data_IF_175000150374
#
_entry.id   IF_175000150374
#
_cell.length_a   1.000
_cell.length_b   1.000
_cell.length_c   1.000
_cell.angle_alpha   90.00
_cell.angle_beta   90.00
_cell.angle_gamma   90.00
#
_symmetry.space_group_name_H-M   'P 1'
#
loop_
_entity.id
_entity.type
_entity.pdbx_description
1 polymer ?
#
# COMPACT_ATOMS: atom_id res chain seq x y z
N UNK A 1 -37.06 -33.88 17.41
CA UNK A 1 -37.45 -34.17 15.76
C UNK A 1 -36.55 -35.06 15.54
N UNK A 2 -37.02 -36.37 15.03
CA UNK A 2 -36.10 -37.42 14.38
C UNK A 2 -36.25 -37.53 13.16
N UNK A 3 -34.90 -37.19 12.51
CA UNK A 3 -35.38 -37.10 10.92
C UNK A 3 -35.81 -38.11 10.58
N UNK A 4 -37.05 -37.81 9.52
CA UNK A 4 -37.52 -39.25 8.74
C UNK A 4 -35.88 -40.18 8.21
N UNK A 5 -36.51 -41.54 8.62
CA UNK A 5 -35.92 -42.16 8.58
C UNK A 5 -35.15 -42.87 6.55
N UNK A 6 -35.53 -41.76 5.94
CA UNK A 6 -35.07 -41.81 4.33
C UNK A 6 -33.85 -40.37 4.33
N UNK A 7 -33.70 -39.43 5.38
CA UNK A 7 -32.45 -38.85 5.05
C UNK A 7 -31.28 -38.79 5.82
N UNK A 8 -30.13 -38.73 5.06
CA UNK A 8 -28.54 -39.23 5.17
C UNK A 8 -27.76 -37.83 5.31
N UNK A 9 -27.63 -37.41 6.04
CA UNK A 9 -27.18 -36.11 5.89
C UNK A 9 -24.89 -36.62 6.20
N UNK A 10 -24.45 -36.39 5.64
CA UNK A 10 -22.56 -36.72 5.30
C UNK A 10 -22.27 -35.44 5.70
N UNK A 11 -21.98 -34.82 6.82
CA UNK A 11 -20.67 -33.74 6.92
C UNK A 11 -19.64 -33.56 6.84
N UNK A 12 -18.85 -32.65 6.45
CA UNK A 12 -17.99 -32.62 6.05
C UNK A 12 -16.52 -32.21 7.16
N UNK A 13 -15.36 -32.67 6.77
CA UNK A 13 -14.60 -32.55 8.18
C UNK A 13 -13.45 -31.02 7.42
N UNK A 14 -13.83 -30.19 7.94
CA UNK A 14 -13.39 -28.97 7.12
C UNK A 14 -12.88 -28.12 8.47
N UNK A 15 -11.28 -28.06 7.74
CA UNK A 15 -10.72 -27.31 8.80
C UNK A 15 -10.78 -25.79 8.16
N UNK A 16 -11.38 -25.48 6.84
CA UNK A 16 -11.74 -23.83 6.68
C UNK A 16 -12.07 -23.03 7.50
N UNK A 17 -12.73 -23.49 8.58
CA UNK A 17 -13.46 -22.59 9.21
C UNK A 17 -12.45 -21.66 10.03
N UNK A 18 -11.35 -22.17 10.38
CA UNK A 18 -10.53 -21.85 11.12
C UNK A 18 -9.18 -20.65 10.40
N UNK A 19 -9.35 -20.72 9.05
CA UNK A 19 -8.39 -19.79 8.48
C UNK A 19 -8.71 -18.36 8.37
N UNK A 20 -9.79 -17.99 8.34
CA UNK A 20 -10.55 -16.88 8.14
C UNK A 20 -10.14 -15.82 9.82
N UNK A 21 -10.24 -16.74 10.64
CA UNK A 21 -10.28 -15.75 12.06
C UNK A 21 -8.73 -15.60 11.90
N UNK A 22 -7.70 -16.48 11.65
CA UNK A 22 -5.79 -15.95 11.53
C UNK A 22 -5.45 -14.70 10.44
N UNK A 23 -6.33 -14.55 9.41
CA UNK A 23 -6.19 -13.82 7.78
C UNK A 23 -6.47 -11.95 8.54
N UNK A 24 -7.52 -12.49 9.39
CA UNK A 24 -7.20 -10.71 10.04
C UNK A 24 -6.23 -10.09 10.88
N UNK A 25 -5.49 -11.05 11.86
CA UNK A 25 -4.44 -10.36 12.76
C UNK A 25 -3.40 -10.32 11.99
N UNK A 26 -3.07 -10.85 10.79
CA UNK A 26 -1.94 -10.73 10.03
C UNK A 26 -2.15 -9.27 9.31
N UNK A 27 -3.78 -9.06 8.57
CA UNK A 27 -4.26 -8.05 8.21
C UNK A 27 -3.83 -6.66 8.69
N UNK A 28 -4.15 -7.08 9.47
CA UNK A 28 -4.55 -5.52 10.63
C UNK A 28 -2.89 -5.40 11.18
N UNK A 29 -2.10 -6.21 11.49
CA UNK A 29 -0.76 -6.32 11.61
C UNK A 29 0.05 -5.98 10.24
N UNK A 30 -0.09 -6.35 9.25
CA UNK A 30 0.41 -5.40 8.43
C UNK A 30 0.10 -4.15 7.67
N UNK A 31 -0.91 -3.63 8.34
CA UNK A 31 -1.70 -1.95 8.40
C UNK A 31 -0.35 -1.52 9.39
N UNK A 32 -0.21 -1.60 10.89
CA UNK A 32 0.36 -1.23 11.90
C UNK A 32 1.83 -1.20 11.45
N UNK A 33 2.03 -2.28 10.26
CA UNK A 33 3.66 -1.84 10.32
C UNK A 33 3.92 -1.40 8.91
N UNK A 34 3.40 -1.17 8.41
CA UNK A 34 3.45 -0.76 6.41
C UNK A 34 3.14 0.84 6.18
N UNK A 35 2.77 1.33 7.43
CA UNK A 35 2.75 3.24 7.38
C UNK A 35 1.91 3.75 6.11
N UNK A 36 0.86 3.22 6.34
CA UNK A 36 -0.08 3.39 4.68
C UNK A 36 -1.16 4.60 4.55
N UNK A 37 -0.74 5.63 5.28
CA UNK A 37 -1.30 7.01 4.82
C UNK A 37 -1.79 7.29 3.09
N UNK A 38 -1.45 6.30 2.52
CA UNK A 38 -1.40 6.46 0.93
C UNK A 38 -2.65 5.84 0.14
N UNK A 39 -3.41 5.00 1.16
CA UNK A 39 -4.65 4.10 0.44
C UNK A 39 -5.93 4.94 0.82
N UNK A 40 -6.32 5.86 0.24
CA UNK A 40 -7.45 6.50 0.38
C UNK A 40 -8.64 6.78 1.09
N UNK A 41 -10.06 6.64 0.67
CA UNK A 41 -11.15 6.92 1.95
C UNK A 41 -11.38 5.42 2.43
N UNK A 42 -10.80 4.81 3.84
CA UNK A 42 -11.35 3.64 4.33
C UNK A 42 -13.02 3.41 4.36
N UNK A 43 -13.84 4.58 4.54
CA UNK A 43 -15.57 4.25 4.27
C UNK A 43 -15.28 3.23 2.92
N UNK A 44 -14.60 2.98 2.06
CA UNK A 44 -15.20 1.67 0.95
C UNK A 44 -14.66 0.29 1.47
N UNK A 45 -13.85 0.42 2.54
CA UNK A 45 -13.29 -0.93 2.11
C UNK A 45 -13.62 -2.02 3.59
N UNK A 46 -14.05 -1.40 4.65
CA UNK A 46 -14.90 -1.74 5.61
C UNK A 46 -15.97 -2.58 4.95
N UNK A 47 -17.33 -1.90 4.34
CA UNK A 47 -18.03 -2.53 3.67
C UNK A 47 -18.09 -3.69 2.95
N UNK A 48 -16.93 -4.06 2.18
CA UNK A 48 -16.60 -4.55 1.05
C UNK A 48 -16.00 -5.74 1.40
N UNK A 49 -14.96 -5.79 2.76
CA UNK A 49 -14.49 -6.53 3.17
C UNK A 49 -15.55 -7.51 4.19
N UNK A 50 -16.36 -6.79 4.82
CA UNK A 50 -17.45 -6.76 5.87
C UNK A 50 -18.19 -8.17 4.87
N UNK A 51 -18.94 -7.44 3.46
CA UNK A 51 -19.66 -7.99 2.51
C UNK A 51 -18.85 -9.50 2.46
N UNK A 52 -17.74 -9.50 1.99
CA UNK A 52 -16.99 -11.17 1.94
C UNK A 52 -16.80 -11.54 3.00
N UNK A 53 -16.71 -11.49 4.05
CA UNK A 53 -16.90 -12.29 5.68
C UNK A 53 -17.95 -12.89 5.37
N UNK A 54 -19.13 -12.20 5.66
CA UNK A 54 -20.52 -12.70 5.74
C UNK A 54 -20.83 -13.76 4.47
N UNK A 55 -19.99 -13.61 3.54
CA UNK A 55 -20.15 -14.61 2.06
C UNK A 55 -19.06 -15.86 2.63
N UNK A 56 -17.66 -15.62 3.19
CA UNK A 56 -17.31 -16.71 3.48
C UNK A 56 -17.88 -17.31 4.43
N UNK A 57 -18.13 -16.70 5.40
CA UNK A 57 -19.40 -17.29 6.54
C UNK A 57 -20.73 -18.36 6.41
N UNK A 58 -21.36 -17.84 5.49
CA UNK A 58 -22.24 -18.40 4.56
C UNK A 58 -22.11 -19.70 3.62
N UNK A 59 -21.01 -19.85 3.34
CA UNK A 59 -20.32 -20.79 3.08
C UNK A 59 -19.71 -21.62 3.43
N UNK A 60 -18.92 -21.46 5.02
CA UNK A 60 -18.75 -22.28 5.80
C UNK A 60 -19.59 -23.22 6.56
N UNK A 61 -20.98 -22.88 6.50
CA UNK A 61 -21.72 -23.24 7.36
C UNK A 61 -22.48 -23.85 6.43
N UNK A 62 -22.59 -23.27 5.00
CA UNK A 62 -23.33 -24.17 3.61
C UNK A 62 -22.39 -25.81 4.05
N UNK A 63 -21.07 -25.40 4.07
CA UNK A 63 -19.93 -26.88 3.56
C UNK A 63 -20.17 -27.41 5.22
N UNK A 64 -20.09 -26.86 6.61
CA UNK A 64 -20.83 -28.09 7.79
C UNK A 64 -21.90 -28.89 7.16
N UNK A 65 -22.85 -28.42 6.47
CA UNK A 65 -23.79 -29.16 6.04
C UNK A 65 -23.55 -30.32 5.41
N UNK A 66 -22.65 -30.37 4.35
CA UNK A 66 -22.46 -31.16 3.55
C UNK A 66 -22.95 -31.70 2.69
N UNK A 67 -23.44 -33.00 2.20
CA UNK A 67 -23.82 -33.55 1.60
C UNK A 67 -25.11 -34.70 1.51
N UNK A 68 -25.95 -34.53 1.91
CA UNK A 68 -27.54 -34.83 1.86
C UNK A 68 -27.96 -35.42 1.25
N UNK A 69 -28.12 -36.92 1.04
CA UNK A 69 -28.88 -38.02 0.38
C UNK A 69 -30.16 -38.38 0.98
N UNK A 70 -31.27 -38.25 0.06
CA UNK A 70 -32.81 -38.54 0.35
C UNK A 70 -33.63 -39.17 -0.47
N UNK A 71 -34.29 -39.93 -0.24
CA UNK A 71 -35.66 -40.99 -1.01
C UNK A 71 -35.29 -40.18 -2.72
N UNK A 72 -35.39 -38.94 -3.00
CA UNK A 72 -35.32 -38.10 -4.21
C UNK A 72 -34.49 -37.80 -4.84
N UNK A 73 -33.61 -37.16 -4.29
CA UNK A 73 -32.20 -36.25 -4.55
C UNK A 73 -30.89 -36.43 -3.70
N UNK A 74 -29.85 -36.72 -4.24
CA UNK A 74 -28.53 -35.84 -4.17
C UNK A 74 -28.59 -34.04 -3.66
N UNK A 75 -28.31 -33.69 -2.73
CA UNK A 75 -28.48 -32.17 -2.29
C UNK A 75 -26.74 -32.42 -1.85
N UNK A 76 -25.82 -31.21 -2.65
CA UNK A 76 -24.82 -30.35 -2.06
C UNK A 76 -24.50 -29.01 -1.64
N UNK A 77 -24.90 -28.81 -0.32
CA UNK A 77 -25.45 -28.18 0.43
C UNK A 77 -24.48 -26.62 0.13
N UNK A 78 -22.50 -26.93 -0.27
CA UNK A 78 -21.72 -25.59 -0.47
C UNK A 78 -22.07 -25.23 -1.90
N UNK A 79 -22.94 -25.67 -2.79
CA UNK A 79 -23.20 -25.19 -4.50
C UNK A 79 -24.54 -24.34 -4.47
N UNK A 80 -25.14 -25.30 -3.34
CA UNK A 80 -26.63 -25.59 -3.49
C UNK A 80 -27.30 -26.35 -4.37
N UNK A 81 -26.76 -27.28 -4.77
CA UNK A 81 -26.37 -28.19 -6.65
C UNK A 81 -27.48 -29.53 -5.88
N UNK A 82 -28.46 -29.79 -6.54
CA UNK A 82 -29.86 -30.22 -6.63
C UNK A 82 -29.73 -31.94 -7.71
N UNK A 83 -29.57 -33.02 -7.36
CA UNK A 83 -29.30 -34.09 -8.40
C UNK A 83 -30.34 -35.09 -8.41
N UNK A 84 -31.34 -34.81 -8.66
CA UNK A 84 -32.85 -36.15 -8.74
C UNK A 84 -31.63 -37.45 -8.77
N UNK A 85 -32.23 -38.53 -8.84
CA UNK A 85 -32.11 -39.51 -8.70
C UNK A 85 -32.13 -40.37 -10.24
N UNK A 86 -33.32 -39.90 -10.55
CA UNK A 86 -33.35 -39.87 -12.08
C UNK A 86 -32.18 -39.51 -13.22
N UNK A 87 -31.46 -38.50 -12.73
CA UNK A 87 -30.00 -38.26 -13.71
C UNK A 87 -28.81 -38.47 -12.69
N UNK A 88 -28.77 -39.38 -12.02
CA UNK A 88 -27.51 -40.11 -11.18
C UNK A 88 -27.61 -41.31 -11.95
N UNK A 89 -26.12 -41.26 -12.45
CA UNK A 89 -25.55 -42.40 -13.35
C UNK A 89 -25.11 -43.85 -12.31
N UNK A 90 -24.03 -42.90 -11.57
CA UNK A 90 -23.25 -43.45 -11.03
C UNK A 90 -22.79 -42.56 -9.52
N UNK A 91 -22.67 -43.36 -8.43
CA UNK A 91 -21.75 -42.42 -6.87
C UNK A 91 -20.64 -43.83 -6.73
N UNK A 92 -19.46 -42.96 -7.13
CA UNK A 92 -18.47 -43.72 -6.99
C UNK A 92 -17.35 -43.36 -6.41
N UNK A 93 -16.22 -44.45 -5.84
CA UNK A 93 -14.99 -43.80 -5.14
C UNK A 93 -13.82 -43.50 -6.76
N UNK A 94 -12.95 -42.47 -7.26
CA UNK A 94 -12.20 -42.50 -8.41
C UNK A 94 -11.00 -42.23 -7.35
N UNK A 95 -9.42 -42.72 -7.76
CA UNK A 95 -8.35 -42.31 -7.39
C UNK A 95 -7.89 -41.49 -8.61
N UNK A 96 -7.33 -40.05 -7.77
CA UNK A 96 -6.74 -39.22 -8.62
C UNK A 96 -6.23 -38.38 -8.04
N UNK A 97 -4.76 -38.01 -8.44
CA UNK A 97 -3.96 -37.13 -8.32
C UNK A 97 -3.77 -37.51 -6.83
N UNK A 98 -3.25 -38.49 -5.96
CA UNK A 98 -2.52 -39.25 -4.47
C UNK A 98 -3.84 -39.19 -3.99
N UNK A 99 -4.94 -38.94 -4.02
CA UNK A 99 -6.16 -39.67 -2.88
C UNK A 99 -7.02 -39.75 -3.90
N UNK A 100 -8.33 -40.65 -2.76
CA UNK A 100 -9.55 -41.20 -3.40
C UNK A 100 -11.15 -39.69 -3.19
N UNK A 101 -11.48 -39.35 -4.48
CA UNK A 101 -12.72 -38.65 -4.54
C UNK A 101 -14.07 -39.58 -4.70
N UNK A 102 -14.51 -39.46 -3.85
CA UNK A 102 -16.02 -39.63 -3.52
C UNK A 102 -16.77 -38.31 -5.30
N UNK A 103 -17.18 -39.15 -6.51
CA UNK A 103 -17.84 -38.21 -7.48
C UNK A 103 -18.94 -38.97 -7.97
N UNK A 104 -19.87 -38.06 -8.16
CA UNK A 104 -21.42 -38.06 -8.55
C UNK A 104 -21.67 -38.02 -9.66
N UNK A 105 -21.85 -39.34 -10.84
CA UNK A 105 -21.84 -38.96 -12.21
C UNK A 105 -23.31 -38.63 -13.10
N UNK A 106 -23.76 -37.59 -13.92
CA UNK A 106 -25.20 -37.71 -13.87
C UNK A 106 -24.86 -37.65 -15.45
N UNK A 107 -26.39 -38.09 -16.03
CA UNK A 107 -26.14 -38.11 -17.40
C UNK A 107 -25.97 -36.92 -18.20
N UNK A 108 -27.32 -35.95 -17.49
CA UNK A 108 -27.21 -34.44 -18.43
C UNK A 108 -26.59 -33.75 -17.18
N UNK A 109 -25.16 -33.56 -17.48
CA UNK A 109 -24.63 -32.35 -17.27
C UNK A 109 -25.36 -31.16 -17.31
N UNK A 110 -25.91 -31.13 -18.46
CA UNK A 110 -26.06 -29.25 -18.35
C UNK A 110 -27.68 -29.25 -18.02
N UNK A 111 -28.26 -30.28 -17.67
CA UNK A 111 -28.92 -30.00 -16.96
C UNK A 111 -29.16 -29.76 -15.35
N UNK A 112 -27.82 -30.38 -15.02
CA UNK A 112 -27.36 -30.34 -13.41
C UNK A 112 -27.03 -28.71 -13.12
N UNK A 113 -26.67 -28.01 -13.86
CA UNK A 113 -25.78 -26.57 -14.50
C UNK A 113 -26.63 -25.73 -13.94
N UNK A 114 -28.07 -25.77 -14.89
CA UNK A 114 -28.84 -24.91 -14.88
C UNK A 114 -29.61 -23.95 -13.71
N UNK A 115 -29.55 -24.44 -12.91
CA UNK A 115 -30.40 -23.79 -11.64
C UNK A 115 -29.26 -23.81 -10.39
N UNK A 116 -27.71 -23.61 -10.53
CA UNK A 116 -26.71 -23.38 -10.31
C UNK A 116 -26.40 -21.83 -10.30
N UNK A 117 -25.70 -21.36 -9.68
CA UNK A 117 -25.51 -19.73 -9.58
C UNK A 117 -24.21 -19.82 -10.38
N UNK A 118 -23.72 -18.92 -10.80
CA UNK A 118 -22.70 -18.38 -11.96
C UNK A 118 -21.43 -18.94 -11.32
N UNK A 119 -20.89 -18.70 -9.99
CA UNK A 119 -19.47 -18.28 -10.03
C UNK A 119 -19.56 -20.14 -9.09
N UNK A 120 -20.42 -20.80 -8.65
CA UNK A 120 -20.57 -21.89 -8.25
C UNK A 120 -19.99 -23.24 -9.73
N UNK A 121 -21.29 -22.61 -10.96
CA UNK A 121 -20.58 -23.21 -12.40
C UNK A 121 -19.96 -23.52 -12.79
N UNK A 122 -18.46 -22.69 -12.65
CA UNK A 122 -17.65 -22.55 -12.63
C UNK A 122 -17.00 -23.27 -12.15
N UNK A 123 -16.97 -23.63 -10.58
CA UNK A 123 -16.10 -24.51 -10.26
C UNK A 123 -16.83 -26.59 -10.52
N UNK A 124 -17.84 -26.13 -10.95
CA UNK A 124 -18.38 -27.12 -11.13
C UNK A 124 -18.08 -27.52 -12.63
N UNK A 125 -17.57 -27.00 -13.49
CA UNK A 125 -17.45 -26.84 -14.98
C UNK A 125 -15.95 -27.41 -15.01
N UNK A 126 -15.58 -27.28 -14.03
CA UNK A 126 -13.73 -27.41 -13.93
C UNK A 126 -13.95 -28.94 -13.06
N UNK A 127 -14.54 -29.42 -12.22
CA UNK A 127 -14.79 -30.81 -11.42
C UNK A 127 -15.20 -31.63 -12.76
N UNK A 128 -16.17 -31.07 -14.06
CA UNK A 128 -16.70 -31.53 -14.88
C UNK A 128 -15.61 -32.25 -15.95
N UNK A 129 -14.56 -31.00 -16.53
CA UNK A 129 -13.43 -31.41 -17.19
C UNK A 129 -12.44 -32.47 -16.28
N UNK A 130 -12.31 -32.41 -15.44
CA UNK A 130 -11.36 -33.11 -14.39
C UNK A 130 -11.29 -34.59 -13.58
N UNK A 131 -12.99 -34.81 -13.64
CA UNK A 131 -13.70 -36.12 -13.05
C UNK A 131 -14.64 -36.77 -13.93
N UNK A 132 -15.15 -36.01 -15.34
CA UNK A 132 -16.40 -36.37 -15.56
C UNK A 132 -18.01 -36.25 -14.86
N UNK A 133 -17.84 -35.22 -13.89
CA UNK A 133 -18.50 -35.37 -12.98
C UNK A 133 -18.95 -34.20 -12.30
N UNK A 134 -19.86 -33.32 -11.87
CA UNK A 134 -20.40 -32.58 -11.31
C UNK A 134 -19.52 -32.25 -9.85
N UNK A 135 -19.78 -33.37 -8.83
CA UNK A 135 -19.67 -33.64 -7.88
C UNK A 135 -18.25 -34.36 -7.66
N UNK A 136 -16.92 -34.10 -7.05
CA UNK A 136 -16.21 -34.65 -6.86
C UNK A 136 -15.54 -33.79 -5.74
N UNK A 137 -15.73 -34.97 -4.41
CA UNK A 137 -15.88 -34.63 -2.90
C UNK A 137 -14.28 -35.60 -2.56
N UNK A 138 -13.03 -34.76 -2.01
CA UNK A 138 -12.15 -35.67 -1.23
C UNK A 138 -12.65 -36.69 -0.27
N UNK A 139 -12.14 -37.92 -0.36
CA UNK A 139 -12.62 -39.14 0.29
C UNK A 139 -12.46 -38.52 1.86
N UNK A 140 -11.26 -38.11 2.14
CA UNK A 140 -10.99 -38.00 3.29
C UNK A 140 -11.53 -37.16 4.27
N UNK A 141 -12.04 -36.05 3.41
CA UNK A 141 -13.06 -35.01 3.84
C UNK A 141 -14.52 -35.25 4.21
N UNK A 142 -14.89 -36.25 3.97
CA UNK A 142 -16.26 -37.33 4.74
C UNK A 142 -15.81 -37.36 5.86
N UNK A 143 -17.00 -36.97 6.77
CA UNK A 143 -17.12 -37.17 8.00
C UNK A 143 -17.33 -38.84 7.99
N UNK A 144 -17.81 -39.89 7.00
CA UNK A 144 -18.19 -41.34 7.59
C UNK A 144 -17.03 -41.42 6.41
N UNK A 145 -16.76 -42.59 5.79
CA UNK A 145 -15.85 -43.82 5.03
C UNK A 145 -16.77 -43.23 3.82
N UNK A 146 -16.08 -43.05 2.29
CA UNK A 146 -16.86 -42.97 1.15
C UNK A 146 -17.47 -44.07 0.58
N UNK A 147 -17.28 -45.94 1.22
CA UNK A 147 -18.10 -46.91 0.54
C UNK A 147 -19.37 -46.70 2.21
N UNK A 148 -19.75 -45.86 2.77
CA UNK A 148 -20.73 -46.16 3.26
C UNK A 148 -21.64 -45.14 2.77
N UNK A 149 -21.03 -44.30 2.31
CA UNK A 149 -21.44 -43.17 1.23
C UNK A 149 -22.06 -43.74 0.21
N UNK A 150 -21.06 -44.55 -0.53
CA UNK A 150 -21.87 -44.83 -1.39
C UNK A 150 -22.93 -46.09 -1.65
N UNK A 151 -23.03 -46.86 -0.18
CA UNK A 151 -23.90 -47.72 0.08
C UNK A 151 -25.39 -47.00 0.31
N UNK A 152 -25.25 -46.36 0.43
CA UNK A 152 -26.46 -45.42 1.17
C UNK A 152 -26.80 -44.85 -0.08
N UNK A 153 -26.52 -44.13 -0.90
CA UNK A 153 -26.73 -44.02 -2.00
C UNK A 153 -27.35 -44.96 -3.15
N UNK A 154 -26.80 -45.92 -3.20
CA UNK A 154 -27.30 -47.85 -3.99
C UNK A 154 -28.70 -47.49 -3.52
N UNK A 155 -28.68 -47.81 -1.98
CA UNK A 155 -29.83 -48.20 -1.29
C UNK A 155 -31.17 -46.98 -1.65
N UNK A 156 -30.87 -45.95 -1.68
CA UNK A 156 -31.79 -44.96 -2.13
C UNK A 156 -32.16 -44.98 -3.39
N UNK A 157 -30.71 -45.20 -4.00
CA UNK A 157 -31.51 -45.18 -5.79
C UNK A 157 -32.33 -46.27 -6.21
N UNK A 158 -32.19 -47.15 -5.67
CA UNK A 158 -32.68 -48.71 -5.33
C UNK A 158 -34.28 -48.40 -5.06
N UNK A 159 -34.49 -48.20 -3.43
CA UNK A 159 -35.69 -47.46 -3.42
C UNK A 159 -36.60 -46.49 -3.99
N UNK A 160 -35.59 -45.53 -5.42
CA UNK A 160 -36.08 -44.91 -5.82
C UNK A 160 -37.30 -45.35 -6.83
N UNK A 161 -38.56 -45.29 -6.63
CA UNK A 161 -39.64 -45.70 -7.79
C UNK A 161 -39.86 -44.19 -8.71
N UNK A 162 -39.62 -44.23 -10.07
CA UNK A 162 -40.17 -42.96 -10.79
C UNK A 162 -41.27 -42.79 -10.83
N UNK A 163 -41.71 -41.52 -10.49
CA UNK A 163 -43.10 -41.40 -10.91
C UNK A 163 -43.65 -41.89 -11.73
N UNK A 164 -44.72 -42.70 -11.92
CA UNK A 164 -44.94 -43.53 -13.37
C UNK A 164 -45.43 -42.28 -14.03
N UNK A 165 -45.30 -42.19 -15.40
CA UNK A 165 -45.92 -41.16 -15.99
C UNK A 165 -45.98 -39.46 -16.08
N UNK A 166 -44.93 -39.19 -15.04
CA UNK A 166 -44.54 -37.82 -15.39
C UNK A 166 -43.14 -37.63 -16.11
N UNK A 167 -43.03 -37.64 -17.37
CA UNK A 167 -41.77 -37.47 -17.99
C UNK A 167 -40.98 -36.19 -17.49
N UNK A 168 -41.84 -35.55 -16.90
CA UNK A 168 -40.86 -34.20 -16.88
C UNK A 168 -41.19 -33.38 -15.10
N UNK A 169 -40.33 -34.02 -14.35
CA UNK A 169 -40.60 -33.11 -12.99
C UNK A 169 -39.99 -31.72 -13.08
N UNK A 170 -40.90 -31.18 -13.96
CA UNK A 170 -40.92 -29.66 -13.74
C UNK A 170 -40.96 -29.51 -12.11
N UNK A 171 -40.26 -28.96 -11.52
CA UNK A 171 -39.73 -28.60 -10.06
C UNK A 171 -41.04 -28.18 -9.47
N UNK A 172 -41.63 -28.98 -8.62
CA UNK A 172 -43.03 -29.26 -7.63
C UNK A 172 -42.38 -27.94 -6.63
N UNK A 173 -43.01 -26.96 -6.75
CA UNK A 173 -43.10 -25.80 -6.30
C UNK A 173 -41.92 -25.54 -4.74
N UNK A 174 -40.67 -25.15 -5.26
CA UNK A 174 -40.06 -24.78 -3.79
C UNK A 174 -40.62 -24.53 -2.96
N UNK A 175 -40.83 -24.16 -1.71
CA UNK A 175 -41.72 -23.41 -0.37
C UNK A 175 -41.51 -22.65 -0.77
N UNK A 176 -42.06 -21.65 -0.58
CA UNK A 176 -42.06 -19.94 -0.58
C UNK A 176 -40.99 -19.57 -0.02
N UNK A 177 -40.55 -19.63 1.20
CA UNK A 177 -39.27 -19.67 2.12
C UNK A 177 -38.48 -19.85 2.11
N UNK A 178 -38.31 -20.72 1.06
CA UNK A 178 -36.84 -21.38 0.32
C UNK A 178 -36.41 -20.70 -0.42
N UNK A 179 -37.50 -20.49 -1.68
CA UNK A 179 -37.75 -19.23 -2.68
C UNK A 179 -37.07 -17.99 -2.31
N UNK A 180 -37.41 -17.38 -0.62
CA UNK A 180 -36.91 -16.14 -0.31
C UNK A 180 -35.39 -16.13 0.06
N UNK A 181 -35.29 -17.44 0.63
CA UNK A 181 -33.29 -17.41 1.31
C UNK A 181 -32.96 -17.75 -0.38
N UNK A 182 -33.06 -18.29 -1.27
CA UNK A 182 -32.46 -18.47 -2.47
C UNK A 182 -32.15 -16.65 -3.29
N UNK A 183 -33.48 -16.17 -3.10
CA UNK A 183 -33.33 -14.80 -3.62
C UNK A 183 -32.21 -13.85 -2.78
N UNK A 184 -32.14 -14.09 -1.39
CA UNK A 184 -31.68 -13.16 -0.41
C UNK A 184 -30.21 -13.62 -1.06
N UNK A 185 -29.76 -14.87 -0.99
CA UNK A 185 -28.42 -15.85 -0.80
C UNK A 185 -27.65 -15.32 -2.38
N UNK A 186 -28.60 -15.14 -3.40
CA UNK A 186 -28.23 -14.77 -4.45
C UNK A 186 -28.07 -12.83 -4.36
N UNK A 187 -28.78 -12.25 -4.19
CA UNK A 187 -28.40 -10.87 -3.81
C UNK A 187 -27.28 -10.55 -2.96
N UNK A 188 -27.17 -11.20 -1.97
CA UNK A 188 -25.89 -11.11 -0.99
C UNK A 188 -24.33 -11.91 -2.03
N UNK A 189 -24.74 -12.71 -2.94
CA UNK A 189 -23.19 -13.13 -3.51
C UNK A 189 -23.22 -12.14 -4.68
N UNK A 190 -23.92 -11.28 -5.44
CA UNK A 190 -23.89 -10.65 -6.49
C UNK A 190 -23.48 -9.12 -5.40
N UNK A 191 -23.89 -8.78 -4.18
CA UNK A 191 -23.15 -7.46 -3.87
C UNK A 191 -21.82 -8.08 -3.16
N UNK A 192 -21.58 -9.10 -2.76
CA UNK A 192 -20.22 -9.44 -2.69
C UNK A 192 -19.08 -9.48 -3.83
N UNK A 193 -19.98 -9.61 -4.42
CA UNK A 193 -18.84 -9.55 -6.00
C UNK A 193 -18.50 -8.16 -6.93
N UNK A 194 -19.47 -7.49 -5.95
CA UNK A 194 -19.82 -5.80 -6.94
C UNK A 194 -18.76 -5.16 -5.82
N UNK A 195 -18.93 -5.79 -4.30
CA UNK A 195 -17.82 -5.12 -3.43
C UNK A 195 -16.20 -5.31 -4.13
N UNK A 196 -15.79 -6.65 -4.50
CA UNK A 196 -14.64 -7.17 -4.32
C UNK A 196 -14.17 -6.49 -6.04
N UNK A 197 -15.31 -6.14 -6.68
CA UNK A 197 -14.98 -5.08 -8.31
C UNK A 197 -14.74 -3.89 -7.86
N UNK A 198 -15.47 -3.19 -6.79
CA UNK A 198 -14.95 -2.05 -6.39
C UNK A 198 -13.67 -1.81 -5.95
N UNK A 199 -13.25 -2.65 -5.12
CA UNK A 199 -11.97 -2.76 -4.34
C UNK A 199 -10.52 -3.10 -5.38
N UNK A 200 -10.86 -4.00 -6.57
CA UNK A 200 -9.91 -4.14 -7.45
C UNK A 200 -9.70 -2.49 -8.42
N UNK A 201 -11.14 -2.13 -8.72
CA UNK A 201 -11.19 -0.31 -9.69
C UNK A 201 -10.78 0.49 -8.92
N UNK A 202 -10.90 0.31 -7.47
CA UNK A 202 -10.05 1.58 -6.23
C UNK A 202 -8.71 1.36 -6.13
N UNK A 203 -7.98 0.02 -6.43
CA UNK A 203 -6.34 -0.05 -6.54
C UNK A 203 -6.09 0.48 -7.68
N UNK A 204 -6.63 -0.01 -8.84
CA UNK A 204 -6.17 0.32 -10.12
C UNK A 204 -6.56 1.83 -10.30
N UNK A 205 -7.59 2.83 -9.98
CA UNK A 205 -7.59 4.12 -10.56
C UNK A 205 -6.73 4.84 -9.37
N UNK A 206 -6.80 4.37 -8.33
CA UNK A 206 -5.64 5.37 -7.00
C UNK A 206 -3.92 5.65 -7.85
N UNK A 207 -3.51 4.54 -8.66
CA UNK A 207 -1.87 4.42 -8.98
C UNK A 207 -2.39 4.94 -10.55
N UNK A 208 -3.15 4.72 -10.90
CA UNK A 208 -3.33 5.77 -12.13
C UNK A 208 -4.06 7.31 -12.18
N UNK A 209 -4.56 7.75 -10.98
CA UNK A 209 -4.81 8.86 -11.03
C UNK A 209 -3.95 9.97 -10.55
N UNK A 210 -2.80 9.51 -10.11
CA UNK A 210 -1.46 9.92 -9.65
C UNK A 210 -1.00 10.55 -11.47
N UNK A 211 -1.37 11.01 -12.15
CA UNK A 211 -1.04 11.63 -13.05
C UNK A 211 -0.95 13.31 -12.53
N UNK A 212 0.43 13.48 -12.49
CA UNK A 212 0.55 15.15 -12.66
C UNK A 212 0.29 16.05 -12.06
N UNK A 213 -0.47 15.52 -10.70
CA UNK A 213 -0.45 16.54 -9.84
C UNK A 213 0.98 17.32 -9.33
N UNK A 214 0.75 18.54 -10.00
CA UNK A 214 1.94 19.65 -9.87
C UNK A 214 2.60 19.45 -8.07
N UNK A 215 3.84 19.00 -7.96
CA UNK A 215 4.51 19.30 -6.96
C UNK A 215 4.19 20.22 -5.81
N UNK A 216 3.32 19.97 -5.16
CA UNK A 216 2.56 20.91 -4.00
C UNK A 216 3.87 20.94 -2.97
N UNK A 217 4.48 22.45 -3.04
CA UNK A 217 5.28 22.92 -2.29
C UNK A 217 4.46 23.84 -1.37
N UNK A 218 4.88 24.28 -0.47
CA UNK A 218 4.90 24.91 0.55
C UNK A 218 6.34 25.95 1.31
N UNK A 219 6.16 26.98 1.64
CA UNK A 219 7.58 27.61 2.03
C UNK A 219 6.73 28.66 3.53
N UNK A 220 7.96 28.47 4.29
CA UNK A 220 8.19 29.37 5.98
C UNK A 220 8.91 29.48 5.88
N UNK A 221 8.96 31.19 6.07
CA UNK A 221 10.59 31.94 6.44
C UNK A 221 10.30 32.05 7.56
N UNK A 222 11.53 31.93 8.66
CA UNK A 222 11.72 32.29 10.08
C UNK A 222 13.14 32.98 10.27
N UNK A 223 12.43 34.19 10.69
CA UNK A 223 13.52 35.37 11.01
C UNK A 223 14.02 35.41 12.25
N UNK A 224 13.73 34.53 13.12
CA UNK A 224 14.65 34.31 14.44
C UNK A 224 13.85 32.64 14.76
N UNK A 225 15.44 32.24 15.03
CA UNK A 225 15.27 30.57 15.69
C UNK A 225 15.33 30.41 17.18
N UNK A 226 14.72 29.38 17.47
CA UNK A 226 15.03 28.89 19.06
C UNK A 226 16.83 29.07 19.31
N UNK A 227 16.63 29.31 20.62
CA UNK A 227 18.36 28.99 20.77
C UNK A 227 19.23 27.98 20.57
N UNK A 228 20.59 28.60 19.48
CA UNK A 228 21.07 26.49 18.99
C UNK A 228 20.86 26.49 17.78
N UNK A 229 19.85 27.01 17.20
CA UNK A 229 19.19 27.20 15.84
C UNK A 229 19.34 28.42 14.98
N UNK A 230 19.53 27.70 13.45
CA UNK A 230 20.03 28.68 12.62
C UNK A 230 18.64 29.87 12.73
N UNK A 231 19.01 31.37 12.31
CA UNK A 231 17.99 32.53 11.95
C UNK A 231 18.34 32.48 10.55
N UNK A 232 17.23 33.23 10.19
CA UNK A 232 16.85 32.99 8.84
C UNK A 232 16.54 32.20 7.72
N UNK A 233 16.23 31.26 8.41
CA UNK A 233 15.87 29.88 7.60
C UNK A 233 14.28 29.54 6.84
N UNK A 234 14.83 29.57 5.91
CA UNK A 234 13.37 29.34 4.95
C UNK A 234 13.47 27.83 4.77
N UNK A 235 12.22 27.40 5.35
CA UNK A 235 11.63 26.12 5.31
C UNK A 235 11.24 25.83 4.26
N UNK A 236 11.35 24.66 3.18
CA UNK A 236 10.40 23.82 2.49
C UNK A 236 9.89 22.70 2.19
N UNK A 237 8.55 22.57 2.15
CA UNK A 237 8.08 20.94 2.50
C UNK A 237 7.26 20.96 0.97
N UNK A 238 8.23 19.69 0.93
CA UNK A 238 7.26 18.61 -0.68
C UNK A 238 5.99 17.82 -0.46
N UNK A 239 4.69 18.33 -0.24
CA UNK A 239 3.74 17.27 -0.41
C UNK A 239 3.28 16.65 -1.61
N UNK A 240 4.23 16.91 -2.73
CA UNK A 240 4.14 15.56 -4.04
C UNK A 240 4.47 14.08 -3.44
N UNK A 241 4.44 13.08 -4.75
CA UNK A 241 4.84 12.18 -4.67
C UNK A 241 6.27 11.84 -5.14
N UNK A 242 6.53 13.35 -5.66
CA UNK A 242 8.41 13.41 -6.69
C UNK A 242 8.94 14.13 -5.93
N UNK A 243 10.41 14.19 -6.74
CA UNK A 243 11.56 14.67 -5.86
C UNK A 243 11.81 15.97 -6.97
N UNK A 244 11.64 17.09 -6.17
CA UNK A 244 11.91 18.18 -6.96
C UNK A 244 12.84 18.77 -6.90
N UNK A 245 13.87 19.96 -7.79
CA UNK A 245 14.99 20.79 -7.54
C UNK A 245 14.50 21.97 -7.71
N UNK A 246 13.19 22.96 -7.14
CA UNK A 246 12.92 24.28 -7.49
C UNK A 246 13.82 25.75 -7.20
N UNK A 247 13.62 26.27 -8.42
CA UNK A 247 14.68 27.29 -8.49
C UNK A 247 13.48 28.41 -7.84
N UNK A 248 13.96 29.28 -6.67
CA UNK A 248 13.25 30.09 -6.05
C UNK A 248 13.38 31.64 -6.46
N UNK A 249 12.77 32.68 -6.65
CA UNK A 249 12.93 33.88 -6.14
C UNK A 249 12.26 34.55 -5.14
N UNK A 250 13.24 35.46 -4.44
CA UNK A 250 13.01 35.64 -3.21
C UNK A 250 13.12 36.91 -3.00
N UNK A 251 11.96 37.83 -2.26
CA UNK A 251 11.72 38.84 -2.62
C UNK A 251 11.57 39.18 -0.91
N UNK A 252 12.79 40.40 -0.36
CA UNK A 252 12.16 40.26 1.13
C UNK A 252 11.44 41.47 1.43
N UNK A 253 11.07 41.37 2.62
CA UNK A 253 9.70 41.87 3.16
C UNK A 253 9.46 42.48 3.98
N UNK A 254 8.89 43.89 4.40
CA UNK A 254 9.13 44.31 5.92
C UNK A 254 7.98 44.20 6.25
N UNK A 255 8.10 44.51 7.49
CA UNK A 255 6.47 44.21 9.27
C UNK A 255 5.13 44.03 8.31
N UNK A 256 4.72 44.75 7.56
CA UNK A 256 3.72 45.56 7.07
C UNK A 256 3.31 44.79 5.20
N UNK A 257 4.49 43.66 4.94
CA UNK A 257 4.11 42.48 3.96
C UNK A 257 4.79 43.79 2.60
N UNK A 258 5.41 45.00 2.72
CA UNK A 258 6.14 45.23 1.43
C UNK A 258 7.55 44.71 1.04
N UNK A 259 7.35 45.19 0.35
CA UNK A 259 8.87 44.47 -0.78
C UNK A 259 10.17 45.79 -0.14
N UNK A 260 11.02 45.08 0.60
CA UNK A 260 11.81 46.27 0.64
C UNK A 260 13.16 45.85 -0.30
N UNK A 261 12.83 47.36 -1.52
CA UNK A 261 13.86 47.72 -2.78
C UNK A 261 14.63 47.80 -1.71
N UNK A 262 15.65 47.64 -2.87
CA UNK A 262 17.71 47.45 -2.62
C UNK A 262 18.34 47.06 -1.71
N UNK A 263 17.52 45.78 -1.29
CA UNK A 263 17.80 44.42 -0.52
C UNK A 263 18.13 43.42 -1.55
N UNK A 264 19.42 42.78 -1.41
CA UNK A 264 19.46 41.18 -2.11
C UNK A 264 19.55 40.59 -1.22
N UNK A 265 18.68 39.14 -1.91
CA UNK A 265 19.03 37.63 -1.21
C UNK A 265 20.03 36.91 -1.69
N UNK A 266 20.93 36.44 -0.52
CA UNK A 266 21.57 35.09 -0.99
C UNK A 266 20.97 34.03 0.18
N UNK A 267 21.39 32.57 -0.72
CA UNK A 267 21.22 31.88 -0.21
C UNK A 267 22.26 30.71 0.34
N UNK A 268 22.29 29.86 1.00
CA UNK A 268 23.58 28.70 1.56
C UNK A 268 23.59 27.63 0.80
N UNK A 269 22.21 27.04 0.44
CA UNK A 269 22.22 25.86 0.01
C UNK A 269 21.60 26.06 -1.47
N UNK A 270 21.52 27.44 -2.41
CA UNK A 270 21.27 27.61 -3.62
C UNK A 270 20.17 27.47 -3.91
N UNK A 271 18.99 27.29 -3.15
CA UNK A 271 17.53 27.40 -3.50
C UNK A 271 17.32 28.42 -4.41
N UNK A 272 17.75 29.60 -4.60
CA UNK A 272 17.83 30.74 -5.85
C UNK A 272 18.39 29.82 -7.14
N UNK A 273 18.93 28.68 -7.18
CA UNK A 273 19.92 28.47 -8.08
C UNK A 273 19.21 27.04 -8.71
N UNK A 274 18.41 25.85 -7.38
CA UNK A 274 18.02 24.88 -8.31
C UNK A 274 18.68 23.81 -7.64
N UNK A 275 19.60 24.36 -6.87
CA UNK A 275 20.77 23.26 -6.16
C UNK A 275 20.16 22.32 -5.05
N UNK A 276 18.84 22.64 -4.07
CA UNK A 276 18.43 22.45 -3.17
C UNK A 276 17.51 21.18 -3.84
N UNK A 277 17.11 19.32 -3.29
CA UNK A 277 16.52 18.87 -3.96
C UNK A 277 15.41 18.87 -2.68
N UNK A 278 14.34 18.66 -2.96
CA UNK A 278 13.20 18.23 -1.79
C UNK A 278 12.72 16.73 -2.87
N UNK A 279 13.26 16.10 -1.50
CA UNK A 279 12.60 14.09 -1.96
C UNK A 279 10.79 14.35 -1.61
N UNK A 280 10.30 13.16 -2.25
CA UNK A 280 8.63 13.36 -1.43
C UNK A 280 8.56 13.44 -0.45
N UNK A 281 7.24 13.86 -0.06
CA UNK A 281 6.87 13.90 1.11
C UNK A 281 7.69 14.39 2.54
N UNK A 282 8.42 15.24 2.01
CA UNK A 282 10.15 15.28 2.82
C UNK A 282 9.89 17.51 2.96
N UNK A 283 10.35 17.62 4.22
CA UNK A 283 11.03 18.62 4.22
C UNK A 283 12.44 19.15 4.45
N UNK A 284 12.56 20.31 3.92
CA UNK A 284 14.12 20.49 3.75
C UNK A 284 14.31 22.13 4.03
N UNK A 285 15.28 23.01 3.67
CA UNK A 285 15.13 24.38 3.92
C UNK A 285 16.57 24.95 3.47
N UNK A 286 16.43 26.38 3.61
CA UNK A 286 17.89 26.74 3.28
C UNK A 286 18.27 28.14 4.23
N UNK A 287 19.03 28.41 4.01
CA UNK A 287 19.82 30.18 5.24
C UNK A 287 19.71 31.44 4.51
N UNK A 288 19.19 31.62 4.44
CA UNK A 288 18.91 33.26 3.77
C UNK A 288 19.93 34.12 4.29
N UNK A 289 21.12 35.03 3.72
CA UNK A 289 21.29 36.59 4.05
C UNK A 289 20.46 37.59 3.56
N UNK A 290 20.57 38.93 3.93
CA UNK A 290 20.12 40.22 3.09
C UNK A 290 21.36 41.15 3.64
N UNK A 291 22.15 41.58 1.94
CA UNK A 291 22.68 42.66 1.63
C UNK A 291 21.86 43.90 1.21
N UNK A 292 22.28 45.17 1.51
CA UNK A 292 22.08 46.15 1.94
C UNK A 292 21.32 46.95 2.81
N UNK A 293 21.27 48.58 2.11
CA UNK A 293 20.16 49.17 3.32
C UNK A 293 19.13 49.45 4.02
N UNK A 294 18.99 48.86 5.26
CA UNK A 294 17.96 48.01 5.65
C UNK A 294 17.29 46.99 5.78
N UNK A 295 18.08 46.02 5.66
CA UNK A 295 18.78 44.24 5.71
C UNK A 295 18.17 43.61 6.54
N UNK A 296 18.66 44.62 7.91
CA UNK A 296 17.92 43.78 9.49
C UNK A 296 16.34 44.08 9.46
N UNK A 297 15.89 44.92 8.50
CA UNK A 297 14.39 45.25 8.99
C UNK A 297 13.62 44.38 8.03
N UNK A 298 14.29 43.31 7.33
CA UNK A 298 13.57 41.86 6.93
C UNK A 298 12.53 41.60 8.26
N UNK A 299 11.23 41.11 8.04
CA UNK A 299 10.67 40.74 8.24
C UNK A 299 9.74 39.08 7.91
N UNK A 300 9.72 39.00 6.69
CA UNK A 300 9.43 38.16 5.55
C UNK A 300 10.09 37.76 4.20
N UNK A 301 9.86 37.18 3.70
CA UNK A 301 9.92 36.80 2.54
C UNK A 301 8.82 35.79 1.45
N UNK A 302 8.75 36.92 0.43
CA UNK A 302 7.63 36.10 -0.14
C UNK A 302 8.71 35.32 -1.63
N UNK A 303 7.92 34.05 -1.30
CA UNK A 303 8.75 33.09 -2.04
C UNK A 303 7.62 32.61 -3.49
N UNK A 304 8.60 32.71 -4.39
CA UNK A 304 7.83 32.31 -5.82
C UNK A 304 8.96 31.46 -6.87
N UNK A 305 8.10 30.71 -7.20
CA UNK A 305 9.03 29.28 -7.66
C UNK A 305 9.16 29.45 -9.20
N UNK A 306 10.00 29.96 -9.58
CA UNK A 306 10.51 30.11 -11.12
C UNK A 306 10.47 29.11 -11.81
N UNK A 307 11.23 27.88 -11.41
CA UNK A 307 11.46 26.59 -12.56
C UNK A 307 11.06 25.47 -11.40
N UNK A 308 11.19 24.07 -11.74
CA UNK A 308 11.12 23.33 -11.30
C UNK A 308 11.54 21.81 -11.67
N UNK A 309 12.74 21.56 -11.37
CA UNK A 309 13.35 20.74 -12.19
C UNK A 309 12.99 19.46 -11.26
N UNK A 310 12.17 18.21 -12.08
CA UNK A 310 12.88 17.10 -11.50
C UNK A 310 13.74 16.10 -11.36
N UNK A 311 13.53 15.79 -10.17
CA UNK A 311 15.14 15.20 -9.42
C UNK A 311 15.31 13.46 -9.98
N UNK A 312 16.12 12.84 -10.22
CA UNK A 312 16.21 11.05 -10.17
C UNK A 312 16.44 10.80 -8.78
N UNK A 313 16.80 11.92 -8.49
CA UNK A 313 16.97 10.94 -6.72
C UNK A 313 15.51 10.02 -6.57
N UNK A 314 15.84 9.24 -5.91
CA UNK A 314 15.13 8.01 -5.56
C UNK A 314 13.69 9.25 -4.26
N UNK A 315 12.37 8.72 -5.33
CA UNK A 315 11.13 9.09 -5.09
C UNK A 315 10.49 8.65 -3.47
N UNK A 316 11.17 8.41 -2.78
CA UNK A 316 11.14 8.15 -1.50
C UNK A 316 11.22 9.10 -0.32
N UNK A 317 10.64 9.21 0.59
CA UNK A 317 10.66 10.15 2.23
C UNK A 317 12.11 9.48 2.66
N UNK A 318 12.68 11.36 3.01
CA UNK A 318 14.35 10.78 2.95
C UNK A 318 14.46 11.20 4.26
N UNK A 319 15.31 10.36 5.14
CA UNK A 319 15.40 10.83 6.54
C UNK A 319 16.82 12.31 6.33
N UNK A 320 17.00 12.75 7.80
CA UNK A 320 18.38 13.56 7.62
C UNK A 320 19.34 12.80 7.62
N UNK A 321 20.49 13.40 6.71
CA UNK A 321 21.75 13.27 6.67
C UNK A 321 22.89 13.45 7.65
N UNK A 322 23.87 12.81 8.51
CA UNK A 322 24.42 13.70 9.21
C UNK A 322 25.70 13.67 8.60
N UNK A 323 26.29 15.27 8.97
CA UNK A 323 27.36 15.62 8.32
C UNK A 323 28.08 15.88 9.62
N UNK A 324 29.83 15.75 9.93
CA UNK A 324 30.61 15.63 10.89
C UNK A 324 31.76 16.55 10.50
N UNK A 325 32.18 17.73 10.62
CA UNK A 325 33.64 17.81 10.86
C UNK A 325 34.67 16.78 11.08
N UNK A 326 35.45 17.08 10.64
CA UNK A 326 36.89 15.74 11.78
C UNK A 326 37.50 16.52 10.84
N UNK A 327 38.65 16.12 11.90
CA UNK A 327 40.33 16.27 11.48
C UNK A 327 41.10 15.32 12.40
N UNK A 328 42.17 14.47 11.19
CA UNK A 328 42.81 13.03 11.89
C UNK A 328 41.78 12.44 11.92
N UNK A 329 41.11 12.15 11.38
CA UNK A 329 39.42 11.07 12.15
C UNK A 329 38.76 11.16 13.27
N UNK A 330 39.43 12.13 13.99
CA UNK A 330 38.17 12.49 15.06
C UNK A 330 37.41 13.65 14.33
N UNK A 331 36.00 13.66 15.10
CA UNK A 331 35.11 14.69 15.04
C UNK A 331 35.40 15.73 15.46
N UNK A 332 35.57 16.99 15.13
CA UNK A 332 35.88 18.35 15.67
C UNK A 332 34.27 19.16 16.13
N UNK A 333 34.46 20.38 17.45
CA UNK A 333 33.05 21.16 17.64
C UNK A 333 33.28 22.47 16.61
N UNK A 334 31.96 22.88 16.17
CA UNK A 334 31.73 23.72 15.66
C UNK A 334 32.81 25.16 15.78
N UNK A 335 34.05 25.80 14.87
CA UNK A 335 34.96 26.89 15.17
C UNK A 335 36.40 26.34 15.15
N UNK A 336 36.10 24.78 15.49
CA UNK A 336 37.59 24.15 15.60
C UNK A 336 37.95 23.90 14.01
N UNK A 337 39.13 24.06 13.66
CA UNK A 337 40.03 23.34 12.60
C UNK A 337 39.66 22.02 12.02
N UNK A 338 39.00 22.09 10.92
CA UNK A 338 38.61 20.46 10.09
C UNK A 338 39.33 20.05 8.86
N UNK A 339 39.56 19.07 8.06
CA UNK A 339 39.91 18.97 6.92
C UNK A 339 39.72 17.77 5.94
N UNK A 340 38.58 17.41 7.01
CA UNK A 340 37.56 16.37 6.66
C UNK A 340 36.39 16.18 6.89
N UNK A 341 35.16 15.73 5.55
CA UNK A 341 33.75 15.69 6.65
C UNK A 341 33.17 14.57 6.36
N UNK A 342 32.77 13.88 7.57
CA UNK A 342 31.95 12.86 7.44
C UNK A 342 31.07 12.69 7.28
N UNK A 343 30.15 11.71 6.00
CA UNK A 343 28.98 11.80 5.88
C UNK A 343 27.89 11.09 5.86
N UNK A 344 27.70 10.86 6.18
CA UNK A 344 26.70 9.34 6.69
C UNK A 344 24.99 9.25 6.15
N UNK A 345 24.94 8.47 5.14
CA UNK A 345 23.82 8.68 4.45
C UNK A 345 22.70 6.94 5.23
N UNK A 346 21.85 8.16 6.36
CA UNK A 346 20.93 7.18 7.17
C UNK A 346 19.72 6.46 6.07
N UNK A 347 19.56 6.90 5.14
CA UNK A 347 18.79 6.19 4.04
C UNK A 347 19.10 4.77 3.62
N UNK A 348 17.93 4.01 3.46
CA UNK A 348 17.74 2.66 2.92
C UNK A 348 17.78 2.73 1.21
N UNK A 349 18.78 3.68 0.52
CA UNK A 349 18.59 4.33 -0.54
C UNK A 349 20.02 4.79 -1.04
N UNK A 350 20.21 5.02 -2.42
CA UNK A 350 21.72 5.85 -2.72
C UNK A 350 20.83 7.15 -2.57
N UNK A 351 22.12 8.13 -2.26
CA UNK A 351 21.68 9.70 -2.31
C UNK A 351 22.78 10.85 -2.83
N UNK A 352 22.07 11.84 -3.43
CA UNK A 352 23.19 12.43 -3.86
C UNK A 352 22.91 13.94 -3.03
N UNK A 353 24.55 14.46 -2.89
CA UNK A 353 23.58 15.28 -1.56
C UNK A 353 25.26 16.21 -1.97
N UNK A 354 25.22 17.93 -1.19
CA UNK A 354 26.56 18.72 -1.29
C UNK A 354 26.30 18.78 -0.26
N UNK A 355 27.49 19.79 0.31
CA UNK A 355 28.11 20.12 1.93
C UNK A 355 28.63 21.77 1.62
N UNK A 356 28.19 22.05 2.29
CA UNK A 356 28.33 23.89 2.83
C UNK A 356 29.02 23.86 4.04
N UNK A 357 29.88 24.87 4.04
CA UNK A 357 30.54 25.83 5.29
C UNK A 357 30.40 26.83 5.19
N UNK A 358 29.25 27.16 6.58
CA UNK A 358 28.52 28.33 6.96
C UNK A 358 29.56 29.33 7.37
N UNK A 359 29.75 30.53 7.45
CA UNK A 359 30.37 31.66 8.07
C UNK A 359 29.16 32.63 8.48
N UNK A 360 29.40 32.64 9.67
CA UNK A 360 27.99 33.47 10.26
C UNK A 360 28.67 34.55 11.36
N UNK A 361 27.47 35.35 11.07
CA UNK A 361 27.85 37.01 11.77
C UNK A 361 27.73 36.57 13.29
N UNK A 362 28.08 37.22 14.43
CA UNK A 362 28.06 37.78 15.73
C UNK A 362 27.30 39.17 15.71
N UNK A 363 25.88 39.13 15.67
CA UNK A 363 25.00 39.93 16.08
C UNK A 363 24.89 40.83 17.25
N UNK A 364 24.61 41.95 17.31
CA UNK A 364 24.16 42.22 19.01
C UNK A 364 22.72 41.17 19.21
N UNK A 365 22.91 41.47 21.01
CA UNK A 365 21.89 40.65 21.22
C UNK A 365 20.35 41.19 20.97
N UNK A 366 19.58 40.35 20.49
CA UNK A 366 18.44 40.30 19.77
C UNK A 366 18.62 40.61 17.98
N UNK A 367 19.33 41.14 17.42
CA UNK A 367 19.33 41.67 16.09
C UNK A 367 19.33 39.67 15.49
N UNK A 368 18.64 39.65 14.71
CA UNK A 368 19.03 38.11 13.57
C UNK A 368 20.37 38.30 13.24
N UNK A 369 21.06 36.87 13.22
CA UNK A 369 22.05 36.25 12.76
C UNK A 369 22.03 35.98 11.62
N UNK A 370 22.82 36.63 10.97
CA UNK A 370 23.16 36.24 9.31
C UNK A 370 24.02 35.35 8.91
N UNK A 371 23.77 34.58 7.75
CA UNK A 371 25.30 34.22 7.23
C UNK A 371 25.85 35.11 6.31
N UNK A 372 27.10 35.19 6.49
CA UNK A 372 28.25 36.25 6.18
C UNK A 372 28.75 35.43 4.48
N UNK A 373 29.16 34.03 4.52
CA UNK A 373 29.19 33.55 3.70
C UNK A 373 29.18 31.91 3.60
N UNK A 374 28.33 31.28 2.55
CA UNK A 374 28.21 29.87 2.29
C UNK A 374 29.57 29.34 1.39
N UNK A 375 30.12 28.66 1.65
CA UNK A 375 31.38 28.35 0.67
C UNK A 375 31.07 26.79 0.46
N UNK A 376 31.25 26.26 -0.87
CA UNK A 376 30.87 24.69 -0.62
C UNK A 376 31.92 23.77 -0.64
N UNK A 377 31.92 22.32 0.23
CA UNK A 377 32.81 21.71 0.22
C UNK A 377 33.01 20.82 -0.37
N UNK A 378 33.85 20.87 -1.48
CA UNK A 378 34.22 19.81 -2.39
C UNK A 378 32.80 19.62 -3.71
N UNK A 379 32.56 18.39 -4.18
CA UNK A 379 31.67 18.46 -5.37
C UNK A 379 30.41 17.79 -4.70
N UNK A 380 29.59 17.56 -5.69
CA UNK A 380 28.32 16.28 -5.71
C UNK A 380 28.55 14.96 -5.02
N UNK A 381 28.43 14.67 -3.73
CA UNK A 381 28.72 13.32 -3.29
C UNK A 381 27.53 12.42 -3.89
N UNK A 382 27.64 11.28 -4.20
CA UNK A 382 27.13 9.82 -4.21
C UNK A 382 27.21 9.35 -3.00
N UNK A 383 26.63 8.70 -1.97
CA UNK A 383 26.54 8.09 -1.15
C UNK A 383 25.73 6.75 -0.98
N UNK A 384 25.99 5.48 -1.23
CA UNK A 384 25.53 4.35 -1.02
C UNK A 384 24.43 4.22 0.40
N UNK A 385 23.46 3.35 0.24
CA UNK A 385 22.75 3.63 1.45
C UNK A 385 23.27 2.79 2.56
N UNK A 386 23.03 3.35 3.82
CA UNK A 386 23.91 2.91 5.14
C UNK A 386 25.36 3.01 5.53
N UNK A 387 25.70 3.75 4.42
CA UNK A 387 27.57 4.01 3.97
C UNK A 387 27.85 5.44 4.28
N UNK A 388 28.67 5.46 4.86
CA UNK A 388 29.67 6.48 5.34
C UNK A 388 30.92 7.39 4.12
N UNK A 389 30.82 8.55 3.82
CA UNK A 389 31.67 8.89 3.00
C UNK A 389 32.37 10.10 3.67
N UNK A 390 33.84 10.35 3.29
CA UNK A 390 34.97 11.00 3.83
C UNK A 390 34.91 12.37 2.53
N UNK A 391 34.54 13.40 3.26
CA UNK A 391 34.77 14.58 1.69
C UNK A 391 36.26 15.41 2.26
N UNK A 392 37.04 14.96 1.86
CA UNK A 392 38.28 15.95 2.00
C UNK A 392 37.71 17.90 1.62
N UNK A 393 38.50 18.43 2.54
CA UNK A 393 38.15 20.09 2.69
C UNK A 393 39.45 20.08 1.49
N UNK A 394 38.61 21.08 0.69
CA UNK A 394 39.75 21.58 -0.03
C UNK A 394 39.64 23.15 -0.59
N UNK A 395 40.56 23.59 -1.61
CA UNK A 395 39.99 25.26 -1.44
C UNK A 395 40.33 26.12 -0.85
N UNK A 396 38.89 27.42 -0.82
CA UNK A 396 39.02 28.41 -0.01
C UNK A 396 39.29 28.12 1.19
N UNK A 397 38.10 26.66 1.83
CA UNK A 397 37.29 26.47 3.17
C UNK A 397 38.59 25.62 4.13
N UNK A 398 39.53 25.67 2.93
CA UNK A 398 40.80 24.55 4.13
C UNK A 398 41.64 25.55 4.58
N UNK A 399 41.33 26.70 4.19
CA UNK A 399 42.12 28.06 4.72
C UNK A 399 41.14 29.43 5.72
N UNK A 400 40.05 28.64 5.88
CA UNK A 400 38.24 29.12 6.31
C UNK A 400 37.90 28.56 7.19
N UNK A 401 38.41 27.00 7.68
CA UNK A 401 38.02 26.27 8.12
C UNK A 401 37.80 26.46 10.02
N UNK A 402 38.64 27.37 10.41
CA UNK A 402 38.39 27.34 11.46
C UNK A 402 36.99 28.75 12.05
N UNK A 403 37.48 29.89 10.95
CA UNK A 403 35.63 30.61 10.98
C UNK A 403 34.24 29.66 10.15
N UNK A 404 34.60 28.56 9.97
CA UNK A 404 33.45 27.75 9.99
C UNK A 404 32.41 27.31 11.18
N UNK A 405 31.84 28.10 11.14
CA UNK A 405 30.59 28.26 12.14
C UNK A 405 29.73 27.07 12.28
N UNK A 406 29.30 26.52 11.24
CA UNK A 406 28.73 25.22 10.79
C UNK A 406 28.89 24.55 9.71
N UNK A 407 28.92 23.76 9.26
CA UNK A 407 29.12 22.33 8.55
C UNK A 407 27.43 21.93 8.23
N UNK A 408 27.19 21.72 6.73
CA UNK A 408 25.46 21.35 6.28
C UNK A 408 25.70 20.78 5.36
N UNK A 409 24.83 19.46 5.20
CA UNK A 409 24.67 18.56 4.14
C UNK A 409 23.23 18.72 3.57
N UNK A 410 22.77 18.80 2.44
CA UNK A 410 21.41 19.37 1.36
C UNK A 410 21.44 18.07 0.39
N UNK A 411 20.30 17.82 0.31
CA UNK A 411 19.85 16.77 -1.04
C UNK A 411 20.31 17.46 -2.30
N UNK A 412 21.07 17.34 -3.59
CA UNK A 412 20.98 17.94 -4.66
C UNK A 412 21.00 16.94 -5.44
N UNK A 413 21.01 17.63 -6.84
CA UNK A 413 21.09 16.85 -8.06
C UNK A 413 22.57 17.22 -8.99
N UNK A 414 23.17 16.01 -9.91
CA UNK A 414 24.17 16.54 -10.94
C UNK A 414 23.63 17.26 -12.40
N UNK A 415 22.12 17.38 -12.49
CA UNK A 415 21.39 17.65 -13.27
C UNK A 415 21.26 19.27 -13.18
N UNK A 416 21.26 19.53 -12.17
CA UNK A 416 21.13 20.88 -11.55
C UNK A 416 22.62 21.93 -12.44
N UNK A 417 22.71 22.78 -13.23
CA UNK A 417 23.90 23.23 -13.26
C UNK A 417 24.33 24.28 -12.29
N UNK A 418 25.69 23.86 -12.59
CA UNK A 418 26.82 24.49 -11.57
C UNK A 418 27.48 25.54 -12.22
N UNK A 419 26.59 26.32 -12.80
CA UNK A 419 27.02 27.99 -13.04
C UNK A 419 27.07 28.56 -11.58
N UNK A 420 28.44 28.93 -11.73
CA UNK A 420 29.02 30.27 -10.73
C UNK A 420 29.37 30.73 -11.46
#
# INVERSE_FOLDING_TARGET
MTAPLDEQQIAYRSHTVWFWPVVWPVAIALRWFLDWDALGPLALWIPAIALQEVNAVLIALRARRGLTLTAREIIWHKYELRLSWANVTAVECIAHGGGARLVVRVADSGQALEDVARPARLALRGNLRRFGAPIALPAGRLARPAAEVIEAADRLRRAYEPPSGVRGFAARSVSPERQRARKIARVWARLASAGLGVLLVSTVIIDSLSSDSEPQLAFEYKRISAPGYMDQLLTMTNYGFTAVAPTLQLDPLDRAGHVLHGITVRTAYGSDRGLVVLPPRSTGGDVLAFDGPGSRNVAGVRVTVRHRERSKQPARAARELEARPSRDGTSTEPGQDFDTVLLHNTNGFRVAVRLVCIIWEDPPPGAPQQMVRSLPIGDLVSIAPYDEARVPVTGTVRHLAQDCGSVKAYYSSPDTPSTV
#
